data_IF_286644969222
#
_entry.id   IF_286644969222
#
_cell.length_a   1.000
_cell.length_b   1.000
_cell.length_c   1.000
_cell.angle_alpha   90.00
_cell.angle_beta   90.00
_cell.angle_gamma   90.00
#
_symmetry.space_group_name_H-M   'P 1'
#
loop_
_entity.id
_entity.type
_entity.pdbx_description
1 polymer ?
#
# COMPACT_ATOMS: atom_id res chain seq x y z
N UNK A 1 34.19 -0.43 7.92
CA UNK A 1 32.91 -0.84 6.86
C UNK A 1 31.71 -1.12 7.62
N UNK A 2 31.24 0.20 7.90
CA UNK A 2 29.77 0.59 8.46
C UNK A 2 29.03 -0.18 7.18
N UNK A 3 28.78 -1.12 7.85
CA UNK A 3 27.39 -1.79 6.53
C UNK A 3 26.38 -1.61 7.09
N UNK A 4 25.72 0.02 6.61
CA UNK A 4 24.82 0.72 6.97
C UNK A 4 23.22 -0.50 6.88
N UNK A 5 22.79 -1.08 7.99
CA UNK A 5 21.60 -1.86 8.08
C UNK A 5 20.37 -1.17 7.75
N UNK A 6 20.03 -1.16 6.76
CA UNK A 6 19.07 -0.44 6.15
C UNK A 6 18.30 -1.56 5.23
N UNK A 7 18.26 -2.62 5.75
CA UNK A 7 17.54 -3.77 5.04
C UNK A 7 16.71 -4.73 5.46
N UNK A 8 16.29 -3.93 6.84
CA UNK A 8 15.48 -4.44 7.80
C UNK A 8 13.81 -3.80 7.32
N UNK A 9 12.91 -4.63 6.95
CA UNK A 9 11.27 -4.32 6.72
C UNK A 9 10.89 -3.92 5.84
N UNK A 10 11.59 -4.76 4.45
CA UNK A 10 10.66 -4.90 3.61
C UNK A 10 10.31 -6.67 3.82
N UNK A 11 8.96 -6.46 4.85
CA UNK A 11 8.53 -7.90 5.09
C UNK A 11 8.77 -8.85 4.52
N UNK A 12 10.17 -10.15 5.31
CA UNK A 12 10.29 -11.64 4.69
C UNK A 12 9.18 -12.12 5.82
N UNK A 13 8.35 -13.28 5.45
CA UNK A 13 7.86 -14.21 5.53
C UNK A 13 7.01 -15.00 4.83
N UNK A 14 7.15 -15.34 3.35
CA UNK A 14 6.07 -16.15 2.16
C UNK A 14 5.69 -17.50 3.60
N UNK A 15 4.64 -18.21 3.49
CA UNK A 15 4.60 -19.41 4.14
C UNK A 15 3.49 -19.62 3.07
N UNK A 16 3.87 -20.34 2.33
CA UNK A 16 2.52 -21.07 1.39
C UNK A 16 1.66 -21.97 1.99
N UNK A 17 0.62 -22.35 1.31
CA UNK A 17 -0.76 -23.62 1.83
C UNK A 17 -1.83 -23.26 2.20
N UNK A 18 -2.85 -23.67 1.50
CA UNK A 18 -3.57 -23.31 1.03
C UNK A 18 -5.13 -24.19 1.44
N UNK A 19 -6.26 -23.62 0.89
CA UNK A 19 -7.62 -24.68 0.53
C UNK A 19 -8.79 -24.51 1.83
N UNK A 20 -9.80 -24.50 2.28
CA UNK A 20 -11.06 -24.37 0.74
C UNK A 20 -12.18 -24.05 1.54
N UNK A 21 -12.85 -22.83 0.68
CA UNK A 21 -14.63 -23.12 0.89
C UNK A 21 -15.64 -22.65 2.15
N UNK A 22 -16.24 -21.60 1.95
CA UNK A 22 -17.83 -22.16 2.17
C UNK A 22 -18.56 -20.87 1.07
N UNK A 23 -18.96 -21.42 0.49
CA UNK A 23 -20.64 -20.98 -0.14
C UNK A 23 -21.39 -20.50 0.16
N UNK A 24 -22.13 -19.17 -0.12
CA UNK A 24 -23.32 -19.13 -0.35
C UNK A 24 -24.14 -17.83 -0.96
N UNK A 25 -25.54 -17.52 -1.78
CA UNK A 25 -25.85 -16.77 -2.63
C UNK A 25 -26.66 -15.80 -2.76
N UNK A 26 -27.25 -15.33 -3.12
CA UNK A 26 -27.10 -14.08 -4.04
C UNK A 26 -27.76 -13.13 -3.57
N UNK A 27 -27.50 -11.68 -4.04
CA UNK A 27 -28.50 -10.57 -3.58
C UNK A 27 -28.66 -9.58 -4.62
N UNK A 28 -30.39 -9.40 -4.53
CA UNK A 28 -31.14 -8.93 -5.83
C UNK A 28 -30.23 -7.28 -6.40
N UNK A 29 -30.84 -6.99 -7.32
CA UNK A 29 -30.73 -5.58 -8.24
C UNK A 29 -31.07 -4.80 -7.30
N UNK A 30 -30.86 -3.53 -7.05
CA UNK A 30 -31.63 -2.12 -6.56
C UNK A 30 -31.10 -1.04 -7.84
N UNK A 31 -31.91 -0.27 -8.26
CA UNK A 31 -32.00 0.64 -9.67
C UNK A 31 -31.20 1.72 -8.47
N UNK A 32 -30.53 2.63 -9.50
CA UNK A 32 -29.80 3.68 -9.64
C UNK A 32 -30.02 4.85 -8.88
N UNK A 33 -29.89 4.64 -7.60
CA UNK A 33 -30.14 6.42 -6.89
C UNK A 33 -28.20 7.43 -6.98
N UNK A 34 -27.89 7.41 -8.17
CA UNK A 34 -26.83 7.64 -7.89
C UNK A 34 -25.65 8.23 -7.71
N UNK A 35 -25.47 9.07 -8.25
CA UNK A 35 -24.20 10.46 -8.81
C UNK A 35 -24.12 11.30 -7.77
N UNK A 36 -25.57 12.28 -7.01
CA UNK A 36 -25.29 13.29 -6.07
C UNK A 36 -24.82 12.56 -4.48
N UNK A 37 -25.28 11.74 -4.29
CA UNK A 37 -25.22 10.74 -3.07
C UNK A 37 -23.73 9.93 -2.78
N UNK A 38 -23.39 9.34 -3.47
CA UNK A 38 -21.93 8.78 -4.38
C UNK A 38 -20.94 9.88 -4.21
N UNK A 39 -21.52 10.94 -4.91
CA UNK A 39 -19.85 11.63 -4.96
C UNK A 39 -19.91 12.61 -3.42
N UNK A 40 -20.79 12.85 -3.08
CA UNK A 40 -20.62 13.11 -1.38
C UNK A 40 -19.70 12.13 -0.35
N UNK A 41 -20.58 10.92 -0.41
CA UNK A 41 -19.78 9.31 -0.15
C UNK A 41 -18.52 9.69 -0.17
N UNK A 42 -18.00 9.96 -1.46
CA UNK A 42 -16.42 9.53 -2.12
C UNK A 42 -15.74 11.09 -1.56
N UNK A 43 -16.37 12.31 -1.45
CA UNK A 43 -15.57 13.25 -0.37
C UNK A 43 -15.45 13.05 0.77
N UNK A 44 -16.52 12.56 1.69
CA UNK A 44 -16.68 12.38 2.71
C UNK A 44 -14.99 11.35 3.28
N UNK A 45 -15.11 10.32 2.46
CA UNK A 45 -13.99 9.43 2.56
C UNK A 45 -13.14 9.77 2.21
N UNK A 46 -12.75 10.79 1.34
CA UNK A 46 -11.50 11.03 1.88
C UNK A 46 -10.76 12.39 2.23
N UNK A 47 -11.81 12.91 2.73
CA UNK A 47 -11.65 13.69 4.22
C UNK A 47 -10.84 13.65 5.11
N UNK A 48 -11.91 12.25 5.55
CA UNK A 48 -11.38 10.70 6.17
C UNK A 48 -10.08 10.39 6.26
N UNK A 49 -9.88 9.96 4.81
CA UNK A 49 -8.43 9.59 4.67
C UNK A 49 -6.95 10.92 5.16
N UNK A 50 -7.65 12.05 4.61
CA UNK A 50 -6.76 12.59 4.61
C UNK A 50 -6.33 13.52 6.34
N UNK A 51 -7.54 13.63 6.80
CA UNK A 51 -7.34 13.98 8.47
C UNK A 51 -6.73 12.89 8.90
N UNK A 52 -6.80 11.60 9.06
CA UNK A 52 -6.26 10.51 9.52
C UNK A 52 -4.68 9.79 9.65
N UNK A 53 -4.50 10.40 8.02
CA UNK A 53 -3.29 11.01 7.67
C UNK A 53 -2.47 11.63 8.42
N UNK A 54 -2.85 13.05 8.43
CA UNK A 54 -2.78 13.99 9.29
C UNK A 54 -2.21 13.51 10.67
N UNK A 55 -3.40 13.01 11.61
CA UNK A 55 -3.26 12.65 12.61
C UNK A 55 -1.90 11.61 13.07
N UNK A 56 -1.94 10.76 11.96
CA UNK A 56 -1.10 9.71 11.95
C UNK A 56 0.54 10.12 12.19
N UNK A 57 0.61 11.11 11.14
CA UNK A 57 2.01 11.99 11.03
C UNK A 57 2.29 12.66 12.20
N UNK A 58 0.79 13.24 12.90
CA UNK A 58 1.46 14.34 14.20
C UNK A 58 1.65 13.49 15.18
N UNK A 59 1.21 12.51 15.75
CA UNK A 59 0.84 11.93 16.59
C UNK A 59 0.72 10.36 16.87
N UNK A 60 1.50 9.64 15.91
CA UNK A 60 1.32 8.34 15.46
C UNK A 60 0.05 7.52 15.61
N UNK A 61 -0.35 6.15 15.16
CA UNK A 61 -1.15 4.82 15.11
C UNK A 61 -1.11 5.05 16.38
N UNK A 62 -1.00 4.67 17.43
CA UNK A 62 -1.03 4.27 18.96
C UNK A 62 -1.96 4.99 19.35
N UNK A 63 -1.99 6.44 19.38
CA UNK A 63 -2.23 6.96 19.97
C UNK A 63 -3.51 7.96 19.10
N UNK A 64 -3.71 7.99 18.19
CA UNK A 64 -4.88 8.34 17.04
C UNK A 64 -5.75 7.69 17.56
N UNK A 65 -7.29 7.67 17.44
CA UNK A 65 -8.21 7.42 17.81
C UNK A 65 -9.59 8.06 16.74
N UNK A 66 -10.50 7.10 15.77
CA UNK A 66 -11.45 7.29 15.33
C UNK A 66 -12.44 8.12 15.74
N UNK A 67 -12.51 8.54 17.08
CA UNK A 67 -13.25 9.72 17.98
C UNK A 67 -12.19 10.97 17.30
N UNK A 68 -11.21 10.88 17.49
CA UNK A 68 -10.06 12.29 17.13
C UNK A 68 -10.55 12.65 15.37
N UNK A 69 -10.62 11.57 14.71
CA UNK A 69 -10.53 11.80 13.35
C UNK A 69 -11.89 12.27 12.84
N UNK A 70 -13.11 11.73 13.63
CA UNK A 70 -14.17 12.37 13.74
C UNK A 70 -14.66 13.82 14.11
N UNK A 71 -13.55 14.18 14.76
CA UNK A 71 -13.59 15.92 15.30
C UNK A 71 -12.91 16.66 14.31
N UNK A 72 -12.03 15.94 13.69
CA UNK A 72 -11.24 16.76 12.61
C UNK A 72 -12.28 17.01 11.42
N UNK A 73 -13.07 16.25 11.32
CA UNK A 73 -13.52 16.23 9.97
C UNK A 73 -15.45 16.32 9.80
N UNK A 74 -15.49 16.59 11.50
CA UNK A 74 -17.44 17.51 11.60
C UNK A 74 -17.87 16.17 11.30
N UNK A 75 -17.56 14.71 10.98
CA UNK A 75 -18.55 13.79 10.55
C UNK A 75 -18.73 13.12 12.49
N UNK A 76 -19.78 12.21 11.80
CA UNK A 76 -20.03 11.01 13.44
C UNK A 76 -19.15 9.66 13.21
N UNK A 77 -18.77 8.98 14.06
CA UNK A 77 -17.52 7.72 14.20
C UNK A 77 -18.53 7.02 13.21
N UNK A 78 -19.65 6.72 13.59
CA UNK A 78 -20.28 5.62 12.88
C UNK A 78 -20.31 5.95 11.12
N UNK A 79 -20.62 7.32 11.02
CA UNK A 79 -20.23 7.44 9.50
C UNK A 79 -18.36 7.30 9.03
N UNK A 80 -17.80 7.25 10.41
CA UNK A 80 -16.56 7.04 9.63
C UNK A 80 -16.35 5.58 9.97
N UNK A 81 -17.01 4.32 10.72
CA UNK A 81 -17.07 2.89 10.22
C UNK A 81 -17.33 2.76 9.13
N UNK A 82 -19.13 3.82 8.80
CA UNK A 82 -19.62 2.84 7.18
C UNK A 82 -18.82 3.16 6.19
N UNK A 83 -17.74 4.11 6.19
CA UNK A 83 -17.06 4.99 5.23
C UNK A 83 -16.15 3.94 4.87
N UNK A 84 -14.98 4.23 5.90
CA UNK A 84 -13.71 3.47 5.86
C UNK A 84 -13.47 2.01 6.88
N UNK A 85 -14.43 1.89 7.35
CA UNK A 85 -14.07 0.83 8.50
C UNK A 85 -13.52 1.41 9.87
N UNK A 86 -12.65 -0.04 10.55
CA UNK A 86 -11.65 0.28 11.33
C UNK A 86 -10.67 0.87 11.86
N UNK A 87 -10.08 1.00 12.62
CA UNK A 87 -8.44 2.51 12.27
C UNK A 87 -7.47 1.42 11.57
N UNK A 88 -7.24 -0.19 11.34
CA UNK A 88 -6.58 -0.98 10.64
C UNK A 88 -6.84 -1.07 9.47
N UNK A 89 -8.13 -0.82 8.83
CA UNK A 89 -9.00 -0.76 7.51
C UNK A 89 -8.51 0.59 7.13
N UNK A 90 -8.55 1.54 7.38
CA UNK A 90 -8.37 2.92 7.61
C UNK A 90 -6.88 2.95 6.95
N UNK A 91 -5.84 2.51 7.41
CA UNK A 91 -4.42 2.84 7.30
C UNK A 91 -4.30 1.77 5.93
N UNK A 92 -4.90 0.47 5.94
CA UNK A 92 -4.91 -0.57 4.72
C UNK A 92 -5.52 0.23 3.00
N UNK A 93 -6.31 1.09 3.13
CA UNK A 93 -7.19 2.24 2.52
C UNK A 93 -6.36 3.30 2.45
N UNK A 94 -5.11 3.75 2.91
CA UNK A 94 -3.78 4.61 3.02
C UNK A 94 -2.89 3.73 2.34
N UNK A 95 -2.57 2.68 2.52
CA UNK A 95 -2.02 2.14 1.87
C UNK A 95 -2.32 1.59 0.13
N UNK A 96 -2.95 1.62 -0.36
CA UNK A 96 -3.79 1.50 -1.27
C UNK A 96 -3.74 3.11 -2.16
N UNK A 97 -3.20 4.32 -1.66
CA UNK A 97 -3.11 5.17 -2.14
C UNK A 97 -1.85 6.03 -2.83
N UNK A 98 -0.70 4.69 -1.75
CA UNK A 98 0.71 5.19 -2.19
C UNK A 98 0.88 5.07 -3.58
N UNK A 99 0.63 3.81 -3.89
CA UNK A 99 1.28 3.93 -6.02
C UNK A 99 1.10 5.21 -6.44
N UNK A 100 -0.94 5.63 -6.62
CA UNK A 100 -1.06 6.71 -7.41
C UNK A 100 -0.28 8.35 -6.65
N UNK A 101 -0.53 8.07 -6.06
CA UNK A 101 0.26 9.54 -4.95
C UNK A 101 1.71 9.50 -5.03
N UNK A 102 2.54 8.12 -5.42
CA UNK A 102 4.01 8.16 -5.59
C UNK A 102 4.10 7.82 -7.05
N UNK A 103 3.17 7.83 -7.58
CA UNK A 103 3.26 8.37 -9.40
C UNK A 103 4.08 6.90 -9.87
N UNK A 104 3.63 5.95 -9.45
CA UNK A 104 4.79 4.10 -9.74
C UNK A 104 4.32 4.04 -10.96
N UNK A 105 3.26 4.35 -11.77
CA UNK A 105 3.24 4.36 -13.13
C UNK A 105 3.96 4.85 -14.22
N UNK A 106 4.53 6.25 -13.81
CA UNK A 106 5.46 7.19 -14.36
C UNK A 106 6.58 7.00 -14.40
N UNK A 107 6.77 5.55 -13.69
CA UNK A 107 8.34 5.04 -13.05
C UNK A 107 8.25 3.89 -14.23
N UNK A 108 7.45 2.90 -13.95
CA UNK A 108 7.04 1.50 -14.33
C UNK A 108 6.86 1.09 -16.01
N UNK A 109 5.86 2.40 -16.41
CA UNK A 109 5.54 1.91 -17.49
C UNK A 109 6.45 2.66 -18.86
N UNK A 110 7.50 3.18 -18.69
CA UNK A 110 8.86 3.64 -19.54
C UNK A 110 9.81 1.87 -19.55
N UNK A 111 9.81 1.24 -18.75
CA UNK A 111 10.49 0.20 -18.13
C UNK A 111 9.95 -0.95 -18.91
N UNK A 112 8.72 -1.47 -19.44
CA UNK A 112 8.58 -2.14 -20.79
C UNK A 112 9.04 -2.47 -21.68
N UNK A 113 9.32 -0.91 -22.62
CA UNK A 113 10.21 -1.09 -23.47
C UNK A 113 11.54 -0.49 -23.15
N UNK A 114 12.10 -0.81 -21.98
CA UNK A 114 13.57 -0.02 -21.43
C UNK A 114 14.31 -1.04 -22.10
N UNK A 115 15.74 -1.03 -23.19
CA UNK A 115 16.54 -1.94 -23.54
C UNK A 115 18.17 -2.00 -23.08
N UNK A 116 18.25 -0.83 -22.33
CA UNK A 116 19.11 -0.37 -21.07
C UNK A 116 19.05 -1.42 -19.89
N UNK A 117 19.47 -2.20 -19.24
CA UNK A 117 19.55 -3.17 -18.10
C UNK A 117 19.98 -2.33 -16.90
N UNK A 118 21.13 -1.19 -17.22
CA UNK A 118 21.25 -0.19 -16.26
C UNK A 118 20.36 0.92 -15.66
N UNK A 119 19.33 1.30 -16.63
CA UNK A 119 18.06 1.68 -16.49
C UNK A 119 17.37 1.11 -15.80
N UNK A 120 16.82 -0.17 -15.98
CA UNK A 120 15.98 -1.43 -15.59
C UNK A 120 16.61 -1.66 -14.17
N UNK A 121 17.84 -2.23 -14.01
CA UNK A 121 18.40 -1.98 -12.41
C UNK A 121 18.23 -0.83 -11.68
N UNK A 122 18.33 0.58 -11.72
CA UNK A 122 17.71 1.54 -11.21
C UNK A 122 16.98 2.17 -10.83
N UNK A 123 15.77 1.32 -11.36
CA UNK A 123 14.32 1.53 -11.17
C UNK A 123 13.99 0.89 -9.67
N UNK A 124 14.19 -0.06 -9.17
CA UNK A 124 13.89 0.10 -7.69
C UNK A 124 14.64 0.87 -6.52
N UNK A 125 15.59 1.51 -6.70
CA UNK A 125 16.39 2.53 -6.13
C UNK A 125 15.01 4.16 -6.17
N UNK A 126 14.84 4.42 -7.41
CA UNK A 126 14.24 5.16 -8.33
C UNK A 126 12.71 5.49 -7.56
N UNK A 127 12.10 4.19 -7.02
CA UNK A 127 10.41 3.92 -7.10
C UNK A 127 10.94 3.63 -5.83
N UNK A 128 11.42 3.39 -4.74
CA UNK A 128 12.35 3.58 -3.26
C UNK A 128 11.80 4.62 -2.59
N UNK A 129 12.97 5.36 -3.17
CA UNK A 129 13.36 7.04 -2.89
C UNK A 129 11.37 7.52 -3.38
N UNK A 130 11.40 7.46 -4.30
CA UNK A 130 9.86 8.45 -4.84
C UNK A 130 8.74 8.32 -3.77
N UNK A 131 8.99 6.97 -3.03
CA UNK A 131 7.90 6.25 -2.00
C UNK A 131 8.20 6.81 -0.67
N UNK A 132 9.21 6.86 -0.21
CA UNK A 132 9.47 7.62 0.92
C UNK A 132 9.52 9.07 0.90
N UNK A 133 10.24 9.80 -0.15
CA UNK A 133 9.59 11.22 -0.36
C UNK A 133 8.42 11.35 -0.32
N UNK A 134 7.27 10.79 -1.30
CA UNK A 134 5.79 11.27 -1.01
C UNK A 134 4.70 10.73 -0.22
N UNK A 135 5.62 9.44 0.68
CA UNK A 135 3.97 8.48 0.92
C UNK A 135 4.88 8.12 2.02
N UNK A 136 5.98 8.33 3.13
CA UNK A 136 6.97 8.00 3.90
C UNK A 136 6.42 8.53 5.16
N UNK A 137 5.13 9.18 5.66
CA UNK A 137 4.69 9.21 6.62
C UNK A 137 3.51 8.11 6.28
N UNK A 138 2.28 7.38 5.56
CA UNK A 138 1.95 6.22 5.22
C UNK A 138 2.59 5.40 5.69
N UNK A 139 4.01 4.99 5.04
CA UNK A 139 4.67 4.08 5.35
C UNK A 139 4.97 3.42 6.91
N UNK A 140 5.45 4.91 7.68
CA UNK A 140 5.73 5.04 8.90
C UNK A 140 4.37 4.65 9.62
N UNK A 141 3.65 5.69 9.76
CA UNK A 141 2.13 4.69 10.13
C UNK A 141 2.09 3.63 10.17
N UNK A 142 2.05 2.78 9.23
CA UNK A 142 1.82 1.67 9.01
C UNK A 142 2.64 0.46 9.89
N UNK A 143 4.06 1.22 9.69
CA UNK A 143 5.14 0.12 10.18
C UNK A 143 4.70 0.40 11.88
N UNK A 144 4.84 1.90 12.73
CA UNK A 144 5.13 1.84 13.46
C UNK A 144 3.93 1.18 14.69
N UNK A 145 2.59 1.42 13.68
CA UNK A 145 1.41 0.61 14.16
C UNK A 145 1.43 -0.54 14.74
N UNK A 146 2.26 -1.81 13.27
CA UNK A 146 1.95 -3.28 13.62
C UNK A 146 2.98 -4.02 14.63
N UNK A 147 3.76 -2.68 15.76
CA UNK A 147 4.31 -3.42 16.64
C UNK A 147 3.31 -3.11 18.12
N UNK A 148 1.97 -2.63 17.50
CA UNK A 148 1.22 -2.59 18.60
C UNK A 148 -0.42 -3.17 17.94
N UNK A 149 -0.62 -3.13 17.14
CA UNK A 149 -2.00 -3.64 16.41
C UNK A 149 -2.11 -4.88 15.22
N UNK A 150 -2.17 -5.95 15.61
CA UNK A 150 -2.06 -7.13 14.82
C UNK A 150 -3.42 -7.01 13.49
N UNK A 151 -4.07 -6.36 14.14
CA UNK A 151 -4.82 -5.95 12.53
C UNK A 151 -4.44 -5.26 11.41
N UNK A 152 -3.09 -4.79 12.12
CA UNK A 152 -2.24 -4.41 10.44
C UNK A 152 -1.85 -5.35 9.37
N UNK A 153 -1.44 -6.72 10.39
CA UNK A 153 -0.64 -7.17 9.63
C UNK A 153 -1.20 -7.84 7.96
N UNK A 154 -2.86 -7.81 7.67
CA UNK A 154 -3.30 -7.67 6.12
C UNK A 154 -3.13 -6.77 5.69
N UNK A 155 -2.66 -5.32 6.31
CA UNK A 155 -2.64 -4.16 4.99
C UNK A 155 -0.45 -4.49 4.48
N UNK A 156 -0.09 -5.28 5.84
CA UNK A 156 1.67 -5.07 5.77
C UNK A 156 1.65 -6.06 4.35
N UNK A 157 1.37 -7.41 4.38
CA UNK A 157 1.22 -8.65 3.66
C UNK A 157 1.09 -8.23 2.66
N UNK A 158 -0.41 -7.26 1.89
CA UNK A 158 -0.92 -6.89 1.07
C UNK A 158 0.38 -5.78 0.49
N UNK A 159 1.18 -4.74 1.41
CA UNK A 159 2.06 -4.19 0.57
C UNK A 159 3.64 -5.10 0.42
N UNK A 160 3.38 -5.92 1.02
CA UNK A 160 4.57 -6.92 0.67
C UNK A 160 4.38 -7.68 -0.86
N UNK A 161 3.03 -7.87 -0.72
CA UNK A 161 2.70 -8.71 -2.08
C UNK A 161 3.38 -8.04 -3.35
N UNK A 162 2.65 -6.44 -2.95
CA UNK A 162 2.73 -5.09 -4.29
C UNK A 162 4.53 -5.11 -4.59
N UNK A 163 4.81 -4.96 -3.22
CA UNK A 163 6.69 -4.90 -3.24
C UNK A 163 7.38 -6.66 -4.36
N UNK A 164 6.52 -7.36 -3.66
CA UNK A 164 7.16 -8.66 -4.55
C UNK A 164 6.92 -8.84 -5.85
N UNK A 165 5.91 -8.44 -6.33
CA UNK A 165 4.95 -8.05 -7.68
C UNK A 165 6.25 -7.35 -8.54
N UNK A 166 6.11 -6.28 -8.18
CA UNK A 166 7.10 -5.30 -8.97
C UNK A 166 8.61 -5.62 -8.46
N UNK A 167 8.98 -6.17 -7.63
CA UNK A 167 10.65 -6.36 -8.09
C UNK A 167 10.42 -7.55 -8.82
N UNK A 168 9.50 -8.68 -8.89
CA UNK A 168 9.79 -9.60 -10.01
C UNK A 168 9.51 -8.88 -11.40
N UNK A 169 8.61 -8.13 -11.77
CA UNK A 169 9.00 -7.05 -12.88
C UNK A 169 10.02 -6.77 -13.17
N UNK A 170 11.06 -6.34 -12.27
CA UNK A 170 11.94 -5.58 -13.11
C UNK A 170 12.95 -6.68 -12.94
N UNK A 171 13.29 -7.84 -12.21
CA UNK A 171 13.77 -9.12 -12.14
C UNK A 171 13.63 -9.64 -13.69
N UNK A 172 12.33 -9.82 -14.15
CA UNK A 172 11.75 -10.83 -15.24
C UNK A 172 12.08 -9.52 -16.15
N UNK A 173 12.20 -8.49 -16.63
CA UNK A 173 13.39 -7.74 -17.26
C UNK A 173 14.39 -8.02 -17.61
N UNK A 174 15.09 -8.02 -16.37
CA UNK A 174 16.40 -8.09 -16.40
C UNK A 174 17.03 -8.88 -17.48
N UNK A 175 16.24 -10.03 -16.68
CA UNK A 175 16.24 -11.81 -17.01
C UNK A 175 16.18 -11.58 -19.30
N UNK A 176 15.37 -11.16 -19.45
CA UNK A 176 14.94 -11.12 -20.60
C UNK A 176 15.70 -10.47 -21.57
N UNK A 177 16.81 -9.40 -20.99
CA UNK A 177 17.92 -7.98 -21.53
C UNK A 177 18.88 -9.31 -20.99
N UNK A 178 19.31 -10.60 -21.06
CA UNK A 178 20.40 -11.63 -20.47
C UNK A 178 21.45 -10.42 -19.42
N UNK A 179 20.45 -9.74 -18.56
CA UNK A 179 21.59 -9.41 -17.50
C UNK A 179 21.61 -9.60 -16.30
N UNK A 180 20.72 -10.45 -16.10
CA UNK A 180 21.39 -11.21 -14.79
C UNK A 180 22.85 -12.12 -15.08
N UNK A 181 23.19 -11.98 -13.23
CA UNK A 181 24.48 -12.79 -13.19
C UNK A 181 24.46 -14.36 -13.64
N UNK A 182 25.06 -14.72 -13.82
CA UNK A 182 24.84 -16.14 -14.68
C UNK A 182 24.51 -17.05 -13.02
N UNK A 183 23.91 -18.18 -13.67
CA UNK A 183 22.80 -19.12 -12.39
C UNK A 183 22.15 -18.49 -11.64
N UNK A 184 21.58 -17.42 -11.74
CA UNK A 184 20.57 -16.29 -11.52
C UNK A 184 19.27 -16.34 -12.31
N UNK A 185 18.06 -17.10 -11.77
CA UNK A 185 16.79 -16.50 -12.71
C UNK A 185 16.31 -15.30 -11.87
N UNK A 186 14.76 -15.30 -12.38
CA UNK A 186 14.04 -13.99 -12.09
C UNK A 186 13.57 -14.07 -10.81
N UNK A 187 13.43 -15.37 -10.32
CA UNK A 187 12.62 -15.66 -9.16
C UNK A 187 13.89 -15.46 -8.00
N UNK A 188 14.98 -15.78 -8.51
CA UNK A 188 15.94 -16.23 -7.16
C UNK A 188 16.27 -14.40 -7.23
N UNK A 189 16.81 -13.53 -8.42
CA UNK A 189 16.89 -12.26 -8.28
C UNK A 189 16.05 -11.08 -7.76
#
# INVERSE_FOLDING_TARGET
MIVCRYDYLIYTQVTWMESSEMAAKPETGTPPLPRRRALQAEQTRRDILAAARRRFAEHGYAATTLKDIATDTGVSVQTIYDSVGNKPELVRQLNDLIDAEAQIGEIVAPLLNETDPLVVARAPARITRRLIERCGDILRAGLAGSYTDDGLAPALEEGGRRHRAGAGMVAGKLASLGALRPGLDAEQA
#
